data_IF_591017718690
#
_entry.id   IF_591017718690
#
_cell.length_a   1.000
_cell.length_b   1.000
_cell.length_c   1.000
_cell.angle_alpha   90.00
_cell.angle_beta   90.00
_cell.angle_gamma   90.00
#
_symmetry.space_group_name_H-M   'P 1'
#
loop_
_entity.id
_entity.type
_entity.pdbx_description
1 polymer ?
#
# COMPACT_ATOMS: atom_id res chain seq x y z
N UNK A 1 14.32 -1.79 -9.00
CA UNK A 1 14.89 -2.74 -10.08
C UNK A 1 12.90 -2.28 -10.65
N UNK A 2 12.89 -2.41 -11.40
CA UNK A 2 11.64 -1.99 -12.69
C UNK A 2 11.16 -3.00 -13.53
N UNK A 3 9.78 -3.61 -13.58
CA UNK A 3 9.90 -4.48 -14.65
C UNK A 3 8.16 -4.32 -14.90
N UNK A 4 7.92 -5.12 -15.93
CA UNK A 4 6.47 -4.66 -16.67
C UNK A 4 5.27 -5.48 -15.68
N UNK A 5 4.36 -5.66 -15.24
CA UNK A 5 3.62 -6.59 -15.01
C UNK A 5 2.14 -5.73 -15.75
N UNK A 6 1.91 -6.80 -16.66
CA UNK A 6 0.20 -6.22 -17.62
C UNK A 6 -0.96 -6.56 -16.71
N UNK A 7 -1.97 -5.67 -16.76
CA UNK A 7 -3.20 -6.06 -17.01
C UNK A 7 -3.23 -7.51 -16.89
N UNK A 8 -4.85 -8.61 -16.70
CA UNK A 8 -4.98 -9.61 -17.07
C UNK A 8 -4.77 -9.91 -18.34
N UNK A 9 -4.84 -8.98 -19.52
CA UNK A 9 -4.83 -9.06 -20.84
C UNK A 9 -3.63 -8.55 -21.55
N UNK A 10 -2.58 -8.79 -20.63
CA UNK A 10 -1.58 -8.15 -21.34
C UNK A 10 -0.94 -6.97 -21.32
N UNK A 11 0.00 -6.12 -21.26
CA UNK A 11 0.46 -4.81 -21.45
C UNK A 11 1.06 -4.17 -22.73
N UNK A 12 -0.37 -3.62 -23.03
CA UNK A 12 -0.35 -2.91 -23.73
C UNK A 12 0.26 -1.49 -23.95
N UNK A 13 0.86 -0.79 -24.91
CA UNK A 13 1.28 0.56 -24.99
C UNK A 13 -0.06 1.46 -24.23
N UNK A 14 -0.69 1.42 -24.26
CA UNK A 14 -1.93 2.32 -23.27
C UNK A 14 -2.57 2.04 -21.84
N UNK A 15 -2.10 0.51 -21.75
CA UNK A 15 -2.12 0.00 -20.53
C UNK A 15 -0.64 -0.46 -19.58
N UNK A 16 0.36 0.43 -19.68
CA UNK A 16 1.59 -0.09 -18.95
C UNK A 16 1.51 0.23 -17.93
N UNK A 17 1.32 -1.30 -16.93
CA UNK A 17 1.13 -1.01 -15.56
C UNK A 17 2.65 -1.47 -15.54
N UNK A 18 3.59 -1.14 -14.81
CA UNK A 18 4.97 -1.01 -14.29
C UNK A 18 5.23 -0.91 -13.28
N UNK A 19 5.57 -2.01 -12.31
CA UNK A 19 6.22 -2.25 -11.04
C UNK A 19 7.40 -1.64 -10.63
N UNK A 20 7.82 -1.67 -9.47
CA UNK A 20 9.09 -0.83 -9.38
C UNK A 20 9.51 -1.70 -7.79
N UNK A 21 10.56 -2.50 -7.48
CA UNK A 21 10.95 -3.11 -6.43
C UNK A 21 12.26 -2.77 -6.09
N UNK A 22 12.08 -2.37 -4.90
CA UNK A 22 13.44 -1.69 -3.99
C UNK A 22 13.83 -2.81 -2.83
N UNK A 23 15.14 -3.25 -3.42
CA UNK A 23 15.70 -4.15 -2.56
C UNK A 23 17.09 -2.98 -1.62
N UNK A 24 17.03 -3.38 -0.24
CA UNK A 24 18.07 -2.54 0.14
C UNK A 24 19.37 -3.09 0.33
N UNK A 25 20.53 -3.02 0.36
CA UNK A 25 21.58 -3.79 0.16
C UNK A 25 21.88 -4.80 1.71
N UNK A 26 21.33 -4.75 2.72
CA UNK A 26 21.44 -5.44 3.51
C UNK A 26 20.64 -7.24 3.78
N UNK A 27 19.85 -7.06 2.73
CA UNK A 27 19.11 -8.07 2.02
C UNK A 27 19.57 -8.97 2.04
N UNK A 28 20.90 -8.55 0.82
CA UNK A 28 21.59 -8.92 -0.28
C UNK A 28 22.75 -9.77 0.82
N UNK A 29 23.15 -9.41 2.01
CA UNK A 29 24.05 -10.00 2.85
C UNK A 29 23.90 -11.53 3.27
N UNK A 30 22.39 -11.75 3.43
CA UNK A 30 21.93 -13.25 4.17
C UNK A 30 21.56 -14.43 2.70
N UNK A 31 22.13 -14.60 1.87
CA UNK A 31 21.74 -15.63 0.79
C UNK A 31 20.82 -16.75 1.72
N UNK A 32 19.51 -16.85 1.06
CA UNK A 32 18.69 -18.06 1.22
C UNK A 32 17.09 -17.73 2.22
N UNK A 33 17.35 -16.11 2.82
CA UNK A 33 16.64 -15.33 3.35
C UNK A 33 15.37 -15.07 2.61
N UNK A 34 14.06 -15.70 3.61
CA UNK A 34 12.97 -14.59 3.08
C UNK A 34 12.41 -13.83 3.79
N UNK A 35 12.36 -12.74 3.37
CA UNK A 35 11.95 -11.53 3.44
C UNK A 35 10.79 -11.14 3.32
N UNK A 36 9.82 -10.16 4.29
CA UNK A 36 8.63 -9.85 4.02
C UNK A 36 8.57 -9.00 2.84
N UNK A 37 7.37 -8.63 2.83
CA UNK A 37 7.16 -7.37 1.29
C UNK A 37 6.01 -6.56 1.80
N UNK A 38 6.21 -5.08 1.57
CA UNK A 38 5.41 -3.80 1.74
C UNK A 38 5.12 -3.24 -0.01
N UNK A 39 3.94 -3.57 0.03
CA UNK A 39 3.53 -3.09 -1.19
C UNK A 39 2.94 -1.70 -1.37
N UNK A 40 3.08 -0.72 -1.71
CA UNK A 40 2.79 0.56 -2.09
C UNK A 40 2.22 1.22 -3.47
N UNK A 41 0.96 1.47 -3.05
CA UNK A 41 0.26 2.32 -4.16
C UNK A 41 -0.29 3.70 -3.75
N UNK A 42 0.15 4.38 -4.95
CA UNK A 42 0.48 5.86 -4.63
C UNK A 42 -1.13 5.68 -5.42
N UNK A 43 -1.59 7.48 -4.81
CA UNK A 43 -2.72 8.44 -5.07
C UNK A 43 -2.69 8.55 -6.08
N UNK A 44 -3.59 9.77 -6.55
CA UNK A 44 -3.42 10.59 -8.08
C UNK A 44 -2.19 11.05 -8.57
N UNK A 45 -1.71 10.85 -9.54
CA UNK A 45 -0.34 11.02 -10.02
C UNK A 45 -0.67 11.77 -11.74
N UNK A 46 -1.28 13.23 -11.23
CA UNK A 46 -1.09 14.09 -12.42
C UNK A 46 -0.42 14.27 -13.55
N UNK A 47 1.08 14.33 -12.96
CA UNK A 47 2.26 14.59 -14.07
C UNK A 47 2.14 13.43 -14.67
N UNK A 48 1.23 12.18 -14.46
CA UNK A 48 1.67 10.51 -15.16
C UNK A 48 3.18 10.11 -15.29
N UNK A 49 3.96 10.48 -14.30
CA UNK A 49 4.80 9.49 -13.88
C UNK A 49 5.01 8.29 -13.43
N UNK A 50 6.52 7.93 -13.99
CA UNK A 50 5.93 6.61 -13.36
C UNK A 50 6.87 6.08 -11.98
N UNK A 51 6.08 5.34 -11.13
CA UNK A 51 6.79 4.87 -9.78
C UNK A 51 6.85 6.30 -9.06
N UNK A 52 5.44 6.93 -8.68
CA UNK A 52 5.61 7.85 -8.10
C UNK A 52 5.42 7.30 -6.62
N UNK A 53 6.61 8.47 -5.69
CA UNK A 53 6.92 7.62 -4.36
C UNK A 53 8.08 6.85 -3.97
N UNK A 54 8.33 6.31 -5.20
CA UNK A 54 9.76 5.21 -5.75
C UNK A 54 10.55 5.80 -6.44
N UNK A 55 11.31 7.18 -6.55
CA UNK A 55 12.17 7.84 -7.45
C UNK A 55 11.43 8.56 -8.62
N UNK A 56 10.61 8.68 -8.95
CA UNK A 56 10.25 10.05 -9.31
C UNK A 56 10.64 11.13 -9.12
N UNK A 57 10.89 12.31 -10.14
CA UNK A 57 11.16 13.72 -10.03
C UNK A 57 10.31 14.49 -9.56
N UNK A 58 10.20 15.16 -8.54
CA UNK A 58 9.37 15.77 -8.06
C UNK A 58 8.21 15.48 -7.18
N UNK A 59 8.38 14.03 -6.90
CA UNK A 59 7.36 13.22 -6.17
C UNK A 59 8.18 13.13 -4.34
N UNK A 60 8.06 12.49 -3.44
CA UNK A 60 8.68 11.92 -2.24
C UNK A 60 9.28 10.92 -2.59
N UNK A 61 10.08 9.99 -1.82
CA UNK A 61 11.01 9.07 -2.25
C UNK A 61 10.44 8.19 -0.95
N UNK A 62 9.95 7.26 -1.03
CA UNK A 62 9.89 6.30 0.55
C UNK A 62 11.11 5.00 0.34
N UNK A 63 12.40 5.14 -0.75
CA UNK A 63 13.78 4.24 -0.42
C UNK A 63 14.01 4.68 0.50
N UNK A 64 14.60 6.58 0.39
CA UNK A 64 15.16 7.48 1.97
C UNK A 64 14.74 6.84 3.46
N UNK A 65 13.14 6.79 3.24
CA UNK A 65 12.81 6.16 4.14
C UNK A 65 13.39 4.64 4.83
N UNK A 66 12.66 3.74 3.92
CA UNK A 66 13.16 2.50 3.75
C UNK A 66 14.63 2.27 4.64
N UNK A 67 15.41 2.97 3.42
CA UNK A 67 16.55 2.41 4.26
C UNK A 67 16.97 3.25 5.66
N UNK A 68 16.52 4.13 6.03
CA UNK A 68 16.43 5.05 7.77
C UNK A 68 15.75 4.01 8.48
N UNK A 69 14.54 3.10 8.19
CA UNK A 69 13.86 2.23 9.20
C UNK A 69 14.77 1.00 9.58
N UNK A 70 15.21 0.85 8.09
CA UNK A 70 16.20 -0.10 8.33
C UNK A 70 17.69 -0.71 9.04
N UNK A 71 18.38 1.07 8.85
CA UNK A 71 19.22 1.58 9.41
C UNK A 71 19.18 1.59 10.79
N UNK A 72 18.08 1.79 11.30
CA UNK A 72 17.95 2.25 12.77
C UNK A 72 17.25 0.72 13.47
N UNK A 73 17.28 -0.06 12.55
CA UNK A 73 16.27 -1.29 13.24
C UNK A 73 15.09 -0.98 13.82
N UNK A 74 14.01 -0.20 12.99
CA UNK A 74 12.91 0.37 13.27
C UNK A 74 11.99 -0.61 13.07
N UNK A 75 12.42 -1.65 11.98
CA UNK A 75 11.47 -2.65 11.47
C UNK A 75 12.07 -3.94 11.31
N UNK A 76 12.21 -5.04 10.89
CA UNK A 76 12.47 -5.94 10.49
C UNK A 76 12.79 -5.66 8.50
N UNK A 77 14.30 -6.68 8.52
CA UNK A 77 13.94 -6.47 6.58
C UNK A 77 13.50 -6.92 5.61
N UNK A 78 12.81 -5.62 5.12
CA UNK A 78 11.70 -5.91 4.62
C UNK A 78 12.02 -5.68 2.78
N UNK A 79 11.56 -6.14 1.49
CA UNK A 79 11.30 -5.74 0.61
C UNK A 79 10.19 -5.19 0.02
N UNK A 80 10.41 -3.65 -0.58
CA UNK A 80 9.21 -3.07 -1.14
C UNK A 80 9.18 -2.51 -2.19
N UNK A 81 7.53 -3.00 -2.65
CA UNK A 81 7.52 -2.84 -4.38
C UNK A 81 6.64 -2.01 -4.41
N UNK A 82 6.37 -1.13 -5.75
CA UNK A 82 5.04 -0.10 -5.75
C UNK A 82 4.94 -0.34 -7.24
N UNK A 83 3.54 -0.68 -7.73
CA UNK A 83 2.97 -0.85 -8.47
C UNK A 83 3.00 0.62 -9.06
N UNK A 84 2.51 1.15 -10.72
CA UNK A 84 2.26 2.25 -11.01
C UNK A 84 1.77 2.13 -11.96
N UNK A 85 0.84 3.09 -12.40
CA UNK A 85 -0.17 3.55 -13.10
C UNK A 85 -0.02 5.01 -13.70
N UNK A 86 0.19 5.11 -14.81
CA UNK A 86 -0.12 6.61 -15.86
C UNK A 86 -1.64 6.72 -16.52
N UNK A 87 -2.25 5.68 -16.60
CA UNK A 87 -3.82 5.56 -17.27
C UNK A 87 -4.54 5.99 -15.83
N UNK A 88 -5.40 6.77 -16.50
CA UNK A 88 -6.74 7.28 -15.53
C UNK A 88 -6.66 7.72 -14.16
N UNK A 89 -5.09 8.06 -13.97
CA UNK A 89 -4.77 8.42 -12.70
C UNK A 89 -5.08 9.71 -12.17
N UNK A 90 -5.57 10.48 -12.74
CA UNK A 90 -5.76 12.06 -12.46
C UNK A 90 -7.03 12.17 -12.35
N UNK A 91 -8.26 10.83 -11.86
CA UNK A 91 -9.32 11.04 -11.18
C UNK A 91 -9.26 9.86 -10.32
N UNK A 92 -9.78 10.19 -9.05
CA UNK A 92 -9.50 8.89 -7.78
C UNK A 92 -10.15 7.93 -8.29
N UNK A 93 -11.54 7.88 -8.80
CA UNK A 93 -12.48 6.90 -8.97
C UNK A 93 -12.09 6.10 -9.90
N UNK A 94 -11.05 6.28 -10.70
CA UNK A 94 -10.63 5.64 -12.31
C UNK A 94 -9.26 5.01 -11.95
N UNK A 95 -9.00 5.59 -11.11
CA UNK A 95 -7.51 5.14 -10.85
C UNK A 95 -8.06 3.77 -10.27
N UNK A 96 -6.52 3.04 -10.66
CA UNK A 96 -6.10 1.48 -10.45
C UNK A 96 -7.05 0.63 -10.82
N UNK A 97 -7.90 1.10 -11.98
CA UNK A 97 -8.99 0.03 -12.74
C UNK A 97 -8.47 -0.95 -12.99
N UNK A 98 -9.11 -2.23 -12.34
CA UNK A 98 -8.17 -3.79 -12.90
C UNK A 98 -7.54 -3.69 -12.38
N UNK A 99 -6.77 -3.44 -11.45
CA UNK A 99 -5.94 -3.86 -10.37
C UNK A 99 -5.75 -5.24 -9.46
N UNK A 100 -4.86 -6.18 -9.91
CA UNK A 100 -4.63 -7.43 -9.60
C UNK A 100 -3.62 -7.11 -8.56
N UNK A 101 -3.62 -7.51 -7.11
CA UNK A 101 -2.65 -7.77 -6.52
C UNK A 101 -1.88 -9.17 -5.98
N UNK A 102 -2.74 -10.16 -6.65
CA UNK A 102 -2.12 -11.66 -7.05
C UNK A 102 -1.19 -11.66 -7.90
N UNK A 103 -1.25 -11.14 -9.25
CA UNK A 103 -0.79 -10.99 -10.28
C UNK A 103 0.33 -10.12 -9.89
N UNK A 104 0.29 -8.85 -9.40
CA UNK A 104 1.19 -7.90 -9.13
C UNK A 104 2.62 -8.74 -8.33
N UNK A 105 1.74 -9.24 -7.16
CA UNK A 105 2.86 -9.94 -6.38
C UNK A 105 3.65 -11.60 -7.23
N UNK A 106 2.75 -11.91 -8.07
CA UNK A 106 3.47 -13.25 -8.96
C UNK A 106 4.99 -12.45 -9.78
N UNK A 107 4.35 -11.09 -10.44
CA UNK A 107 5.65 -10.27 -11.05
C UNK A 107 6.62 -10.21 -10.37
N UNK A 108 6.09 -9.22 -9.17
CA UNK A 108 7.39 -9.11 -8.16
C UNK A 108 7.99 -10.18 -7.76
N UNK A 109 7.62 -11.04 -7.60
CA UNK A 109 8.42 -12.32 -6.96
C UNK A 109 9.37 -12.77 -7.87
N UNK A 110 8.94 -12.96 -9.20
CA UNK A 110 9.75 -13.35 -10.49
C UNK A 110 10.85 -12.42 -11.01
N UNK A 111 10.80 -11.12 -11.09
CA UNK A 111 11.35 -9.62 -10.40
C UNK A 111 12.32 -9.97 -9.93
N UNK A 112 12.42 -10.30 -8.34
CA UNK A 112 13.24 -10.28 -7.29
C UNK A 112 13.98 -11.83 -7.49
N UNK A 113 13.85 -12.68 -8.12
CA UNK A 113 14.06 -14.60 -7.05
C UNK A 113 15.46 -14.01 -7.38
N UNK A 114 16.19 -13.86 -8.74
CA UNK A 114 17.54 -13.97 -8.34
C UNK A 114 18.74 -13.36 -7.62
N UNK A 115 17.87 -12.31 -6.38
CA UNK A 115 18.58 -11.69 -5.85
C UNK A 115 18.20 -11.65 -4.17
N UNK A 116 16.23 -12.09 -3.99
CA UNK A 116 16.44 -12.06 -2.71
C UNK A 116 14.87 -12.98 -2.79
N UNK A 117 14.37 -14.01 -1.72
CA UNK A 117 13.10 -14.60 -1.63
C UNK A 117 12.21 -13.73 -0.94
N UNK A 118 10.74 -13.75 -1.48
CA UNK A 118 10.12 -13.34 -0.71
C UNK A 118 9.07 -14.28 -0.19
N UNK A 119 8.60 -13.55 1.56
CA UNK A 119 8.10 -14.65 2.29
C UNK A 119 6.60 -14.00 1.62
N UNK A 120 5.80 -14.67 1.10
CA UNK A 120 4.13 -13.93 0.98
C UNK A 120 3.01 -14.47 1.91
N UNK A 121 3.59 -14.82 3.24
CA UNK A 121 2.50 -14.95 4.37
C UNK A 121 2.87 -13.53 5.19
N UNK A 122 4.07 -13.03 4.82
CA UNK A 122 4.43 -11.55 5.23
C UNK A 122 4.36 -10.69 4.23
N UNK A 123 2.70 -10.00 4.13
CA UNK A 123 2.85 -9.04 2.87
C UNK A 123 1.52 -7.99 3.69
N UNK A 124 2.49 -6.74 3.35
CA UNK A 124 1.78 -5.50 3.70
C UNK A 124 1.24 -4.74 2.62
N UNK A 125 -0.13 -4.47 2.42
CA UNK A 125 -0.24 -3.63 1.48
C UNK A 125 -0.53 -2.29 2.10
N UNK A 126 -0.51 -1.15 1.04
CA UNK A 126 -0.37 0.31 1.61
C UNK A 126 -0.88 1.02 0.53
N UNK A 127 -1.75 1.52 0.88
CA UNK A 127 -2.27 2.95 -0.10
C UNK A 127 -2.73 4.44 0.31
N UNK A 128 -2.62 5.17 -0.58
CA UNK A 128 -2.37 6.25 0.16
C UNK A 128 -3.29 7.19 -0.95
N UNK A 129 -4.05 8.40 -0.55
CA UNK A 129 -5.22 8.97 -1.03
C UNK A 129 -5.77 8.40 -2.28
N UNK A 130 -5.89 8.92 -3.50
CA UNK A 130 -6.27 8.34 -4.66
C UNK A 130 -6.16 6.65 -4.41
N UNK A 131 -5.35 5.80 -4.02
CA UNK A 131 -5.18 4.76 -3.84
C UNK A 131 -6.84 3.62 -3.82
N UNK A 132 -6.92 4.81 -2.82
CA UNK A 132 -8.56 3.84 -1.38
C UNK A 132 -9.93 4.39 -2.02
N UNK A 133 -9.63 5.30 -3.26
CA UNK A 133 -11.23 5.84 -3.44
C UNK A 133 -11.39 5.31 -4.33
N UNK A 134 -11.12 4.22 -5.51
CA UNK A 134 -12.04 3.39 -6.19
C UNK A 134 -12.68 1.77 -5.95
N UNK A 135 -14.07 2.36 -5.07
CA UNK A 135 -14.57 0.59 -4.63
C UNK A 135 -14.38 -0.58 -5.79
N UNK A 136 -13.62 0.06 -7.06
CA UNK A 136 -13.50 -0.93 -8.08
C UNK A 136 -11.79 -1.39 -8.25
N UNK A 137 -11.00 -0.71 -7.83
CA UNK A 137 -9.39 -1.17 -7.83
C UNK A 137 -9.02 -0.91 -6.52
N UNK A 138 -7.77 -0.99 -6.90
CA UNK A 138 -6.62 -0.25 -6.16
C UNK A 138 -6.31 -0.66 -4.67
N UNK A 139 -6.63 0.06 -3.54
CA UNK A 139 -6.78 -0.57 -2.21
C UNK A 139 -7.82 -1.48 -1.61
N UNK A 140 -8.58 -1.08 -2.37
CA UNK A 140 -9.87 -2.01 -2.22
C UNK A 140 -10.50 -3.52 -2.86
N UNK A 141 -9.38 -3.47 -3.92
CA UNK A 141 -9.53 -4.68 -4.46
C UNK A 141 -8.02 -5.68 -3.98
N UNK A 142 -7.44 -4.96 -3.84
CA UNK A 142 -6.12 -5.08 -3.04
C UNK A 142 -6.00 -5.75 -1.58
N UNK A 143 -6.93 -5.25 -0.48
CA UNK A 143 -7.22 -6.08 0.54
C UNK A 143 -8.29 -7.50 0.56
N UNK A 144 -8.40 -7.53 -0.78
CA UNK A 144 -9.55 -8.96 -1.20
C UNK A 144 -8.55 -9.96 -1.63
N UNK A 145 -7.33 -9.58 -1.65
CA UNK A 145 -6.18 -10.70 -2.86
C UNK A 145 -6.51 -12.24 -2.16
N UNK A 146 -6.66 -13.12 -2.53
CA UNK A 146 -6.37 -14.68 -2.12
C UNK A 146 -5.10 -14.85 -1.33
N UNK A 147 -3.96 -14.05 -1.37
CA UNK A 147 -2.76 -14.71 -0.94
C UNK A 147 -3.62 -13.89 0.65
N UNK A 148 -2.95 -14.81 1.97
CA UNK A 148 -2.65 -14.31 3.00
C UNK A 148 -1.75 -13.14 3.67
N UNK A 149 -2.85 -11.60 2.97
CA UNK A 149 -1.48 -10.75 3.82
C UNK A 149 -2.23 -10.02 5.19
N UNK A 150 -0.97 -9.87 5.92
CA UNK A 150 -1.12 -9.52 7.38
C UNK A 150 -1.87 -8.48 7.19
N UNK A 151 -1.67 -7.49 6.65
CA UNK A 151 -1.82 -6.20 6.82
C UNK A 151 -2.14 -5.16 5.97
N UNK A 152 -3.50 -3.93 5.85
CA UNK A 152 -3.49 -3.03 4.77
C UNK A 152 -3.36 -1.91 5.45
N UNK A 153 -2.75 -1.02 5.03
CA UNK A 153 -2.70 0.29 5.35
C UNK A 153 -3.46 1.81 4.71
N UNK A 154 -4.47 1.91 5.33
CA UNK A 154 -5.20 2.95 3.79
C UNK A 154 -5.09 4.65 4.67
N UNK A 155 -4.14 4.91 3.90
CA UNK A 155 -3.78 5.77 4.43
C UNK A 155 -4.46 7.61 3.94
N UNK A 156 -5.29 8.38 4.27
CA UNK A 156 -6.25 9.82 4.00
C UNK A 156 -6.79 9.10 2.93
N UNK A 157 -7.42 8.74 2.42
CA UNK A 157 -7.91 8.09 1.16
C UNK A 157 -9.15 8.69 1.50
N UNK A 158 -10.08 8.52 0.38
CA UNK A 158 -11.65 9.42 0.34
C UNK A 158 -12.21 9.68 1.65
N UNK A 159 -12.63 8.27 2.13
CA UNK A 159 -13.22 8.26 3.10
C UNK A 159 -14.74 8.77 3.08
N UNK A 160 -15.35 8.47 2.64
CA UNK A 160 -17.14 8.85 2.81
C UNK A 160 -17.48 7.03 2.78
N UNK A 161 -18.55 7.10 2.51
CA UNK A 161 -19.67 5.79 2.79
C UNK A 161 -19.88 5.13 2.00
N UNK A 162 -19.47 5.02 0.89
CA UNK A 162 -19.08 4.72 -0.58
C UNK A 162 -17.64 3.98 -0.46
N UNK A 163 -16.81 4.25 0.51
CA UNK A 163 -15.67 3.91 0.54
C UNK A 163 -15.50 2.62 1.53
N UNK A 164 -16.22 2.91 3.09
CA UNK A 164 -15.53 2.21 4.17
C UNK A 164 -16.56 0.71 4.17
N UNK A 165 -17.67 0.54 3.35
CA UNK A 165 -17.90 -0.39 3.00
C UNK A 165 -16.79 -1.68 2.01
N UNK A 166 -16.48 -1.06 1.18
CA UNK A 166 -16.11 -1.98 0.36
C UNK A 166 -14.39 -2.06 1.03
N UNK A 167 -13.71 -1.18 2.00
CA UNK A 167 -12.82 -1.69 2.50
C UNK A 167 -13.01 -2.20 3.43
N UNK A 168 -14.06 -2.70 4.23
CA UNK A 168 -14.31 -3.41 5.22
C UNK A 168 -14.66 -4.66 4.74
N UNK A 169 -14.70 -5.12 3.80
CA UNK A 169 -14.55 -6.56 3.03
C UNK A 169 -13.37 -7.37 2.73
N UNK A 170 -12.23 -6.46 3.74
CA UNK A 170 -11.20 -7.18 3.75
C UNK A 170 -11.27 -8.59 4.08
N UNK A 171 -10.15 -8.99 3.77
CA UNK A 171 -9.87 -10.39 4.39
C UNK A 171 -10.56 -10.62 5.77
N UNK A 172 -11.23 -11.62 6.41
CA UNK A 172 -11.77 -11.59 8.17
C UNK A 172 -10.26 -11.61 8.97
N UNK A 173 -9.61 -12.43 8.28
CA UNK A 173 -7.92 -12.70 8.74
C UNK A 173 -6.50 -11.56 8.92
N UNK A 174 -7.33 -10.79 8.04
CA UNK A 174 -5.68 -9.26 7.78
C UNK A 174 -6.16 -8.53 9.09
N UNK A 175 -5.24 -7.57 9.47
CA UNK A 175 -5.28 -6.51 10.02
C UNK A 175 -5.44 -5.53 8.83
N UNK A 176 -6.79 -4.41 9.40
CA UNK A 176 -7.00 -3.59 8.47
C UNK A 176 -7.07 -1.85 9.10
N UNK A 177 -6.00 -1.15 9.17
CA UNK A 177 -5.58 0.01 9.60
C UNK A 177 -6.17 1.34 8.73
N UNK A 178 -6.82 2.45 9.05
CA UNK A 178 -7.15 3.54 8.56
C UNK A 178 -6.99 4.70 8.88
N UNK A 179 -5.39 5.05 8.35
CA UNK A 179 -5.13 6.54 8.97
C UNK A 179 -5.78 8.11 8.37
N UNK A 180 -5.90 9.22 8.66
CA UNK A 180 -6.36 10.06 8.40
C UNK A 180 -6.12 11.05 9.08
N UNK A 181 -6.34 12.74 8.23
CA UNK A 181 -5.71 13.77 9.32
C UNK A 181 -6.92 14.80 8.75
N UNK A 182 -7.25 15.80 9.61
CA UNK A 182 -8.65 16.32 10.01
C UNK A 182 -8.36 18.12 8.28
N UNK A 183 -7.60 17.95 7.59
CA UNK A 183 -7.50 18.84 6.84
C UNK A 183 -8.47 19.45 5.69
N UNK A 184 -9.30 17.99 5.36
CA UNK A 184 -10.38 17.60 4.69
C UNK A 184 -11.74 17.31 5.41
N UNK A 185 -12.77 18.31 4.66
CA UNK A 185 -13.96 18.00 5.36
C UNK A 185 -14.89 16.68 4.84
N UNK A 186 -15.08 16.11 5.85
CA UNK A 186 -15.52 14.22 5.50
C UNK A 186 -16.22 14.12 6.83
N UNK A 187 -17.13 13.50 6.83
CA UNK A 187 -17.75 12.76 7.81
C UNK A 187 -17.04 11.36 8.02
N UNK A 188 -15.64 11.72 9.41
CA UNK A 188 -15.06 10.40 10.07
C UNK A 188 -15.81 9.54 10.78
N UNK A 189 -16.58 10.58 11.81
CA UNK A 189 -17.66 9.38 12.71
C UNK A 189 -18.14 8.53 11.78
N UNK A 190 -18.86 8.85 10.62
CA UNK A 190 -19.90 8.21 10.02
C UNK A 190 -18.60 7.25 9.46
N UNK A 191 -18.14 7.28 8.67
CA UNK A 191 -17.00 6.21 8.23
C UNK A 191 -16.43 5.32 9.36
N UNK A 192 -15.99 5.88 10.35
CA UNK A 192 -15.49 4.62 11.51
C UNK A 192 -16.52 3.85 11.62
N UNK A 193 -17.72 4.27 12.03
CA UNK A 193 -19.08 3.62 12.83
C UNK A 193 -19.02 2.46 11.87
N UNK A 194 -19.16 2.73 10.07
CA UNK A 194 -19.68 2.03 9.15
C UNK A 194 -18.54 0.85 8.90
N UNK A 195 -17.41 1.27 8.53
CA UNK A 195 -16.23 0.41 8.67
C UNK A 195 -16.03 -0.53 9.61
N UNK A 196 -16.04 -0.22 11.02
CA UNK A 196 -16.39 -0.75 11.99
C UNK A 196 -17.39 -1.91 11.90
N UNK A 197 -18.76 -1.41 11.51
CA UNK A 197 -20.14 -2.31 11.80
C UNK A 197 -19.94 -3.59 10.92
N UNK A 198 -19.70 -2.95 9.54
CA UNK A 198 -19.16 -3.82 8.73
C UNK A 198 -18.45 -5.10 8.43
N UNK A 199 -17.18 -4.52 9.16
CA UNK A 199 -16.36 -5.44 9.89
C UNK A 199 -16.65 -6.70 10.30
N UNK A 200 -17.51 -6.56 11.30
CA UNK A 200 -18.02 -7.41 12.60
C UNK A 200 -19.08 -7.88 11.33
N UNK A 201 -19.58 -7.42 10.40
CA UNK A 201 -20.93 -8.45 10.11
C UNK A 201 -20.17 -9.50 9.40
N UNK A 202 -18.97 -9.24 8.70
CA UNK A 202 -18.32 -9.92 8.17
C UNK A 202 -17.70 -11.32 8.90
N UNK A 203 -17.73 -11.06 9.93
CA UNK A 203 -16.59 -11.69 11.16
C UNK A 203 -14.74 -11.67 11.65
N UNK A 204 -15.29 -9.95 11.18
CA UNK A 204 -13.13 -9.61 10.90
C UNK A 204 -12.57 -10.20 12.52
N UNK A 205 -11.57 -10.85 12.44
CA UNK A 205 -10.80 -11.38 13.27
C UNK A 205 -9.45 -10.64 13.43
N UNK A 206 -9.06 -9.83 12.47
CA UNK A 206 -8.16 -9.10 12.29
C UNK A 206 -7.96 -7.67 13.46
N UNK A 207 -6.83 -6.95 13.25
CA UNK A 207 -7.55 -5.82 13.77
C UNK A 207 -8.12 -4.72 12.41
N UNK A 208 -9.48 -4.16 13.18
CA UNK A 208 -10.37 -2.83 12.29
C UNK A 208 -10.20 -1.75 13.22
N UNK A 209 -9.39 -0.79 12.53
CA UNK A 209 -8.58 0.29 13.76
C UNK A 209 -8.81 1.67 12.35
N UNK A 210 -9.61 2.74 12.88
CA UNK A 210 -9.14 4.05 12.24
C UNK A 210 -8.49 4.94 13.14
N UNK A 211 -7.88 5.73 12.77
CA UNK A 211 -6.38 6.46 13.98
C UNK A 211 -7.26 8.16 13.58
N UNK A 212 -7.35 8.85 13.65
CA UNK A 212 -6.74 9.98 13.38
C UNK A 212 -4.93 10.62 13.96
N UNK A 213 -4.69 11.46 12.75
CA UNK A 213 -3.36 11.59 12.99
C UNK A 213 -3.26 12.93 13.31
N UNK A 214 -2.90 13.54 13.85
CA UNK A 214 -2.95 15.12 14.41
C UNK A 214 -1.49 15.69 13.67
N UNK A 215 -1.34 16.52 12.08
CA UNK A 215 -0.63 16.87 11.84
C UNK A 215 -0.77 18.35 11.63
N UNK A 216 0.38 19.11 12.28
CA UNK A 216 0.59 20.43 11.63
C UNK A 216 1.48 20.65 10.84
N UNK A 217 1.24 20.90 9.30
CA UNK A 217 2.62 21.22 8.71
C UNK A 217 1.30 21.55 7.31
N UNK A 218 2.40 22.34 6.80
CA UNK A 218 2.24 22.48 5.16
C UNK A 218 1.31 21.16 4.37
N UNK A 219 1.86 20.54 4.26
CA UNK A 219 1.07 19.55 3.45
C UNK A 219 0.89 18.11 3.93
N UNK A 220 -0.47 17.89 5.29
CA UNK A 220 -0.45 16.75 5.82
C UNK A 220 -0.90 15.88 5.49
N UNK A 221 -1.90 16.02 4.23
CA UNK A 221 -1.99 15.02 3.00
C UNK A 221 -0.87 13.80 2.61
N UNK A 222 0.31 14.74 2.62
CA UNK A 222 1.58 13.97 2.23
C UNK A 222 2.42 13.39 3.11
N UNK A 223 2.51 14.38 4.51
CA UNK A 223 3.47 14.07 5.50
C UNK A 223 2.39 12.94 6.39
N UNK A 224 1.34 12.66 6.49
CA UNK A 224 0.54 11.82 7.23
C UNK A 224 1.07 10.25 6.70
N UNK A 225 2.13 9.85 5.01
CA UNK A 225 1.92 8.98 4.84
C UNK A 225 3.57 8.37 6.04
N UNK A 226 4.68 9.21 5.89
CA UNK A 226 5.28 8.85 7.23
C UNK A 226 5.08 8.51 8.25
N UNK A 227 3.90 8.96 8.77
CA UNK A 227 3.93 9.39 10.41
C UNK A 227 2.96 7.87 10.60
N UNK A 228 2.12 7.51 9.41
CA UNK A 228 1.27 6.21 9.42
C UNK A 228 2.59 4.98 9.23
N UNK A 229 3.07 5.40 8.34
CA UNK A 229 4.40 4.06 8.52
C UNK A 229 5.42 3.58 9.66
N UNK A 230 5.79 4.60 10.03
CA UNK A 230 6.21 4.98 11.44
C UNK A 230 5.67 4.08 12.44
N UNK A 231 4.20 4.56 12.83
CA UNK A 231 3.54 3.55 13.27
C UNK A 231 2.79 2.40 13.55
N UNK A 232 2.69 2.24 12.25
CA UNK A 232 2.12 0.76 12.00
C UNK A 232 3.29 -0.58 11.53
N UNK A 233 3.71 0.17 10.21
CA UNK A 233 5.08 -1.02 10.36
C UNK A 233 5.89 -1.95 11.23
N UNK A 234 6.08 -1.00 12.49
CA UNK A 234 7.20 -2.33 13.36
C UNK A 234 5.99 -2.79 14.39
N UNK A 235 4.67 -2.96 14.07
CA UNK A 235 3.37 -3.83 14.06
C UNK A 235 3.77 -5.03 13.19
N UNK A 236 3.68 -5.07 11.94
CA UNK A 236 3.72 -6.10 11.13
C UNK A 236 4.91 -6.68 10.76
N UNK A 237 6.24 -5.83 10.98
CA UNK A 237 7.37 -6.40 10.76
C UNK A 237 7.94 -5.80 12.20
N UNK A 238 8.07 -6.47 13.28
CA UNK A 238 8.61 -6.04 14.97
C UNK A 238 10.27 -6.22 14.38
N UNK A 239 11.00 -5.09 14.85
CA UNK A 239 12.43 -5.28 14.62
C UNK A 239 13.40 -7.01 14.62
N UNK A 240 13.87 -7.08 14.54
CA UNK A 240 15.39 -8.17 15.26
C UNK A 240 15.97 -7.67 16.52
N UNK A 241 14.91 -8.88 17.35
CA UNK A 241 15.67 -8.61 18.55
C UNK A 241 17.18 -9.07 18.75
#
# INVERSE_FOLDING_TARGET
MDYAYGATDGATEHRAWTGRAYLHPRLLDHAGTAYPLVVYLHGINKQQVQHPWMGAQGSPDLRSAWDNYLLEQRIAPAVLAAPSSTLACKLPQALWDGFDMDRFLAFTVRATRDRVRIDLSRVVVIGHSGAGCNHRGGLVTALQSTLPLVGGLVIDVCMDELDARPLALARPDMDVVVTYQRGWQRDFPAFSNLFVEASRAIGATGLRHVEEIPLVSRQPHTDIVMESLDRWLPRWFPPAG
#
